data_IF_568721424250
#
_entry.id   IF_568721424250
#
_cell.length_a   1.000
_cell.length_b   1.000
_cell.length_c   1.000
_cell.angle_alpha   90.00
_cell.angle_beta   90.00
_cell.angle_gamma   90.00
#
_symmetry.space_group_name_H-M   'P 1'
#
loop_
_entity.id
_entity.type
_entity.pdbx_description
1 polymer ?
#
# COMPACT_ATOMS: atom_id res chain seq x y z
N UNK A 1 -0.32 19.11 8.26
CA UNK A 1 0.28 18.69 6.68
C UNK A 1 1.25 17.72 7.27
N UNK A 2 2.52 18.07 7.88
CA UNK A 2 3.70 16.81 7.39
C UNK A 2 3.20 15.40 8.46
N UNK A 3 1.99 15.50 9.06
CA UNK A 3 1.77 14.17 10.05
C UNK A 3 1.42 13.37 9.10
N UNK A 4 0.44 13.50 8.08
CA UNK A 4 0.06 12.67 6.97
C UNK A 4 1.11 11.82 6.05
N UNK A 5 2.43 12.71 5.76
CA UNK A 5 3.25 12.05 5.36
C UNK A 5 4.12 10.94 6.61
N UNK A 6 4.33 11.32 8.05
CA UNK A 6 4.22 10.34 8.93
C UNK A 6 3.60 8.80 9.27
N UNK A 7 2.14 9.45 8.86
CA UNK A 7 1.49 8.38 9.08
C UNK A 7 1.51 7.38 7.98
N UNK A 8 1.71 8.09 7.01
CA UNK A 8 1.78 6.84 5.57
C UNK A 8 3.15 6.44 5.66
N UNK A 9 4.35 6.87 6.08
CA UNK A 9 5.35 6.29 5.96
C UNK A 9 5.48 5.09 7.15
N UNK A 10 4.93 5.35 7.97
CA UNK A 10 4.49 4.37 9.07
C UNK A 10 3.95 2.90 8.67
N UNK A 11 3.17 3.40 7.98
CA UNK A 11 2.02 2.01 7.16
C UNK A 11 2.98 1.66 6.42
N UNK A 12 3.84 2.48 5.29
CA UNK A 12 4.59 1.53 4.19
C UNK A 12 5.79 1.07 5.05
N UNK A 13 6.53 1.06 6.11
CA UNK A 13 7.51 0.79 7.51
C UNK A 13 6.74 -0.77 7.62
N UNK A 14 5.26 -0.75 7.84
CA UNK A 14 4.94 -1.98 8.61
C UNK A 14 4.68 -3.06 7.43
N UNK A 15 4.07 -2.07 6.19
CA UNK A 15 4.04 -3.09 4.64
C UNK A 15 5.84 -3.80 4.20
N UNK A 16 6.40 -3.24 4.90
CA UNK A 16 8.02 -3.15 4.67
C UNK A 16 8.69 -4.62 5.15
N UNK A 17 7.50 -4.72 6.86
CA UNK A 17 8.06 -5.94 7.86
C UNK A 17 7.23 -7.22 7.20
N UNK A 18 6.63 -7.28 6.39
CA UNK A 18 6.07 -8.84 5.73
C UNK A 18 7.14 -9.55 5.47
N UNK A 19 7.13 -11.14 5.52
CA UNK A 19 8.12 -11.91 4.98
C UNK A 19 8.12 -12.29 3.52
N UNK A 20 7.88 -10.69 2.24
CA UNK A 20 7.94 -10.82 0.88
C UNK A 20 9.08 -10.33 0.15
N UNK A 21 10.22 -11.01 1.29
CA UNK A 21 11.76 -10.89 0.52
C UNK A 21 11.97 -11.99 -0.33
N UNK A 22 13.11 -11.11 -1.19
CA UNK A 22 13.92 -12.23 -2.08
C UNK A 22 14.17 -13.75 -1.29
N UNK A 23 13.32 -15.08 -1.63
CA UNK A 23 13.96 -16.03 -1.23
C UNK A 23 15.33 -16.62 -1.51
N UNK A 24 16.43 -15.82 -1.56
CA UNK A 24 17.82 -16.08 -1.82
C UNK A 24 18.71 -16.89 -0.60
N UNK A 25 17.92 -17.97 -0.34
CA UNK A 25 19.70 -18.38 0.46
C UNK A 25 19.13 -18.12 1.89
N UNK A 26 18.96 -18.93 2.82
CA UNK A 26 20.03 -19.90 3.51
C UNK A 26 18.69 -20.36 4.43
N UNK A 27 18.26 -21.75 3.85
CA UNK A 27 17.64 -22.89 4.87
C UNK A 27 19.33 -23.28 6.04
N UNK A 28 19.06 -22.53 7.17
CA UNK A 28 19.71 -22.23 8.19
C UNK A 28 18.95 -24.41 8.79
N UNK A 29 19.15 -25.30 8.33
CA UNK A 29 19.41 -26.36 8.83
C UNK A 29 19.87 -26.21 9.81
N UNK A 30 19.85 -25.60 11.28
CA UNK A 30 20.41 -26.54 12.57
C UNK A 30 20.08 -27.76 12.90
N UNK A 31 20.73 -28.57 12.39
CA UNK A 31 20.68 -29.94 12.71
C UNK A 31 22.15 -30.01 14.49
N UNK A 32 21.53 -30.39 15.18
CA UNK A 32 22.38 -31.37 15.77
C UNK A 32 22.69 -30.81 17.53
N UNK A 33 22.23 -31.91 18.74
CA UNK A 33 22.69 -31.79 19.78
C UNK A 33 21.53 -32.08 20.77
N UNK A 34 21.42 -33.84 20.51
CA UNK A 34 20.54 -34.90 21.32
C UNK A 34 21.62 -34.64 22.79
N UNK A 35 20.54 -35.21 24.10
CA UNK A 35 20.51 -35.75 25.33
C UNK A 35 19.43 -35.86 25.97
N UNK A 36 18.79 -36.95 26.24
CA UNK A 36 17.75 -37.53 26.67
C UNK A 36 18.07 -37.40 27.94
N UNK A 37 16.77 -37.05 28.85
CA UNK A 37 16.42 -38.38 30.10
C UNK A 37 14.78 -37.52 30.81
N UNK A 38 14.00 -38.19 30.46
CA UNK A 38 12.93 -38.93 31.32
C UNK A 38 11.83 -37.47 32.31
N UNK A 39 10.70 -37.44 31.63
CA UNK A 39 9.73 -37.41 33.00
C UNK A 39 8.50 -37.45 32.09
N UNK A 40 7.47 -38.63 32.33
CA UNK A 40 6.20 -38.80 31.70
C UNK A 40 4.90 -38.09 32.59
N UNK A 41 4.04 -37.72 31.85
CA UNK A 41 3.10 -37.62 31.89
C UNK A 41 2.30 -37.29 30.29
N UNK A 42 0.64 -38.49 30.73
CA UNK A 42 0.45 -38.43 29.55
C UNK A 42 -1.37 -37.84 29.41
N UNK A 43 -1.15 -37.05 28.55
CA UNK A 43 -2.31 -36.51 27.88
C UNK A 43 -3.44 -35.93 28.35
N UNK A 44 -3.82 -34.70 27.60
CA UNK A 44 -5.26 -34.81 27.08
C UNK A 44 -5.12 -32.81 26.98
N UNK A 45 -5.20 -32.95 25.39
CA UNK A 45 -6.02 -33.09 24.49
C UNK A 45 -6.65 -31.64 23.75
N UNK A 46 -5.63 -30.74 24.27
CA UNK A 46 -6.20 -29.49 22.89
C UNK A 46 -5.12 -28.54 22.46
N UNK A 47 -4.12 -29.16 21.66
CA UNK A 47 -3.60 -28.12 20.61
C UNK A 47 -4.25 -27.00 20.19
N UNK A 48 -4.18 -25.48 20.84
CA UNK A 48 -5.01 -24.82 19.89
C UNK A 48 -3.80 -24.62 18.93
N UNK A 49 -4.34 -25.03 18.05
CA UNK A 49 -3.31 -25.37 16.43
C UNK A 49 -4.14 -24.09 15.59
N UNK A 50 -3.96 -22.79 16.28
CA UNK A 50 -4.15 -21.70 16.35
C UNK A 50 -2.87 -20.78 15.09
N UNK A 51 -1.81 -21.48 15.19
CA UNK A 51 -0.55 -20.75 14.57
C UNK A 51 -0.91 -21.36 12.73
N UNK A 52 -1.80 -21.03 12.06
CA UNK A 52 -2.09 -21.28 10.81
C UNK A 52 -1.46 -19.51 10.64
N UNK A 53 0.04 -19.84 10.33
CA UNK A 53 1.19 -19.08 9.83
C UNK A 53 0.58 -19.87 8.01
N UNK A 54 -0.39 -19.12 7.81
CA UNK A 54 -0.68 -18.93 6.37
C UNK A 54 0.42 -18.44 5.76
N UNK A 55 1.11 -18.76 5.14
CA UNK A 55 2.67 -18.66 4.43
C UNK A 55 2.11 -17.77 2.90
N UNK A 56 2.61 -16.55 2.86
CA UNK A 56 2.15 -16.05 1.37
C UNK A 56 2.47 -17.07 0.15
N UNK A 57 1.89 -16.99 -0.66
CA UNK A 57 2.11 -18.18 -2.02
C UNK A 57 3.00 -17.44 -3.12
N UNK A 58 3.48 -17.48 -4.02
CA UNK A 58 4.67 -16.90 -5.08
C UNK A 58 3.69 -15.71 -5.17
N UNK A 59 2.05 -16.04 -5.93
CA UNK A 59 1.13 -14.85 -6.37
C UNK A 59 0.99 -13.99 -5.51
N UNK A 60 0.69 -14.25 -4.28
CA UNK A 60 0.49 -13.36 -2.95
C UNK A 60 1.86 -12.70 -2.79
N UNK A 61 2.67 -13.00 -2.83
CA UNK A 61 4.09 -12.39 -2.58
C UNK A 61 4.12 -11.01 -3.94
N UNK A 62 4.07 -11.83 -5.37
CA UNK A 62 3.78 -10.79 -6.57
C UNK A 62 2.85 -9.22 -6.30
N UNK A 63 2.20 -9.57 -5.50
CA UNK A 63 0.28 -8.60 -5.13
C UNK A 63 1.29 -7.83 -4.21
N UNK A 64 2.10 -8.18 -2.83
CA UNK A 64 2.39 -7.69 -1.84
C UNK A 64 3.63 -6.56 -1.78
N UNK A 65 4.17 -7.12 -3.37
CA UNK A 65 5.44 -6.41 -3.86
C UNK A 65 4.93 -5.34 -4.22
N UNK A 66 4.18 -5.13 -5.21
CA UNK A 66 3.22 -3.83 -5.70
C UNK A 66 2.79 -3.41 -5.26
N UNK A 67 2.03 -4.03 -4.34
CA UNK A 67 1.31 -3.02 -3.01
C UNK A 67 2.40 -1.98 -2.21
N UNK A 68 3.51 -2.56 -1.84
CA UNK A 68 4.41 -1.73 -1.06
C UNK A 68 4.95 -0.88 -2.26
N UNK A 69 4.97 -1.06 -3.32
CA UNK A 69 5.69 -0.04 -4.74
C UNK A 69 4.65 1.21 -4.90
N UNK A 70 3.40 0.43 -4.86
CA UNK A 70 2.10 1.53 -4.55
C UNK A 70 1.86 2.78 -3.49
N UNK A 71 2.43 1.83 -2.19
CA UNK A 71 2.66 2.53 -1.24
C UNK A 71 3.59 3.75 -1.16
N UNK A 72 4.63 3.26 -1.53
CA UNK A 72 5.91 3.78 -1.72
C UNK A 72 5.40 5.06 -2.47
N UNK A 73 4.94 5.37 -4.28
CA UNK A 73 4.89 5.88 -4.41
C UNK A 73 3.71 7.13 -4.00
N UNK A 74 2.74 6.33 -3.49
CA UNK A 74 1.71 7.47 -2.60
C UNK A 74 2.11 8.28 -1.48
N UNK A 75 3.57 7.95 -1.21
CA UNK A 75 4.34 8.48 -0.08
C UNK A 75 5.09 9.45 -0.43
N UNK A 76 5.41 9.70 -1.97
CA UNK A 76 5.99 10.25 -2.82
C UNK A 76 4.98 11.63 -2.89
N UNK A 77 4.10 11.35 -3.93
CA UNK A 77 2.35 12.23 -4.32
C UNK A 77 2.76 12.95 -2.79
N UNK A 78 2.35 12.45 -1.55
CA UNK A 78 2.05 13.11 -0.26
C UNK A 78 3.04 14.11 -0.31
N UNK A 79 4.07 14.14 -0.24
CA UNK A 79 5.43 14.38 -0.10
C UNK A 79 5.52 15.45 -0.84
N UNK A 80 5.67 15.56 -2.07
CA UNK A 80 5.35 16.73 -3.45
C UNK A 80 4.35 17.30 -3.36
N UNK A 81 3.52 17.13 -3.53
CA UNK A 81 2.19 18.29 -2.68
C UNK A 81 2.13 18.70 -1.76
N UNK A 82 2.42 18.25 -0.06
CA UNK A 82 2.90 19.25 0.45
C UNK A 82 3.42 20.63 0.14
N UNK A 83 5.22 19.91 -0.50
CA UNK A 83 6.27 20.84 -0.93
C UNK A 83 5.66 21.61 -1.63
N UNK A 84 4.68 21.33 -2.55
CA UNK A 84 3.87 22.72 -3.50
C UNK A 84 3.02 23.29 -2.50
N UNK A 85 2.65 23.06 -1.85
CA UNK A 85 1.80 23.73 -0.99
C UNK A 85 2.42 24.62 -0.06
N UNK A 86 3.21 24.16 0.46
CA UNK A 86 4.61 25.26 0.96
C UNK A 86 4.98 26.01 0.30
N UNK A 87 5.18 25.77 -0.51
CA UNK A 87 6.30 26.68 -1.95
C UNK A 87 5.07 27.79 -2.23
N UNK A 88 3.49 27.73 -2.20
CA UNK A 88 2.41 28.79 -2.66
C UNK A 88 2.38 29.39 -1.62
N UNK A 89 2.53 29.16 -0.41
CA UNK A 89 2.40 29.68 0.90
C UNK A 89 3.69 30.37 1.75
N UNK A 90 5.08 30.45 1.06
CA UNK A 90 6.00 31.02 0.89
C UNK A 90 5.62 31.95 -0.36
N UNK A 91 5.40 32.26 -1.20
CA UNK A 91 5.02 33.19 -1.85
C UNK A 91 3.92 33.64 -2.06
N UNK A 92 2.87 33.55 -1.25
CA UNK A 92 1.47 34.21 -0.91
C UNK A 92 2.46 34.96 0.59
N UNK A 93 2.78 34.62 1.07
CA UNK A 93 2.97 35.34 2.76
C UNK A 93 3.93 36.65 2.13
N UNK A 94 4.50 36.88 1.15
CA UNK A 94 5.14 37.85 0.64
C UNK A 94 4.35 38.95 -0.17
N UNK A 95 3.25 38.48 -0.61
CA UNK A 95 2.16 39.67 -1.39
C UNK A 95 0.91 39.79 -0.44
N UNK A 96 0.80 41.03 -0.03
CA UNK A 96 -0.31 41.11 0.91
C UNK A 96 -1.86 41.10 -0.11
N UNK A 97 -2.38 39.91 0.22
CA UNK A 97 -3.44 39.53 -0.31
C UNK A 97 -4.10 38.23 -0.02
N UNK A 98 -4.61 37.79 1.13
CA UNK A 98 -4.87 35.96 0.72
C UNK A 98 -5.99 35.87 0.37
N UNK A 99 -6.38 35.40 -0.61
CA UNK A 99 -7.29 35.06 -1.42
C UNK A 99 -7.62 33.52 -1.14
N UNK A 100 -9.36 33.79 -0.25
CA UNK A 100 -9.46 32.87 0.26
C UNK A 100 -10.07 31.78 -0.45
N UNK A 101 -10.24 31.95 -1.47
CA UNK A 101 -10.09 30.84 -2.60
C UNK A 101 -9.34 29.75 -3.23
N UNK A 102 -8.27 30.42 -2.71
CA UNK A 102 -6.74 29.59 -2.81
C UNK A 102 -6.84 28.57 -1.35
N UNK A 103 -7.44 29.35 -0.53
CA UNK A 103 -7.24 28.31 1.18
C UNK A 103 -7.67 27.31 0.76
N UNK A 104 -8.79 27.21 0.78
CA UNK A 104 -10.09 26.21 0.09
C UNK A 104 -9.67 25.41 -0.81
N UNK A 105 -9.07 25.24 -1.80
CA UNK A 105 -8.05 24.55 -2.83
C UNK A 105 -7.11 23.93 -1.86
N UNK A 106 -6.36 24.70 -1.22
CA UNK A 106 -5.08 24.07 -0.52
C UNK A 106 -5.63 22.98 0.43
N UNK A 107 -6.86 23.57 1.28
CA UNK A 107 -7.45 22.52 1.80
C UNK A 107 -7.78 21.11 1.46
N UNK A 108 -8.68 21.10 0.24
CA UNK A 108 -8.80 20.46 -0.37
C UNK A 108 -8.12 19.10 -1.04
N UNK A 109 -6.83 20.13 -1.53
CA UNK A 109 -5.94 18.98 -1.56
C UNK A 109 -5.49 18.32 -0.78
N UNK A 110 -5.26 18.68 0.95
CA UNK A 110 -4.88 18.24 1.44
C UNK A 110 -5.68 17.35 2.15
N UNK A 111 -6.85 17.24 2.18
CA UNK A 111 -8.01 16.28 2.06
C UNK A 111 -7.56 15.34 1.17
N UNK A 112 -7.35 15.62 0.15
CA UNK A 112 -7.07 14.14 -0.52
C UNK A 112 -5.75 13.37 -0.54
N UNK A 113 -4.68 14.14 0.28
CA UNK A 113 -3.67 13.37 0.52
C UNK A 113 -3.90 12.88 1.97
N UNK A 114 -4.62 13.21 3.19
CA UNK A 114 -5.75 12.30 3.50
C UNK A 114 -5.98 10.76 3.46
N UNK A 115 -7.28 11.19 2.57
CA UNK A 115 -8.01 10.07 1.45
C UNK A 115 -6.79 8.68 1.11
N UNK A 116 -5.89 9.44 0.75
CA UNK A 116 -4.84 8.87 -0.15
C UNK A 116 -4.26 7.90 0.86
N UNK A 117 -3.60 8.38 1.85
CA UNK A 117 -3.43 7.54 3.18
C UNK A 117 -4.50 6.50 3.56
N UNK A 118 -5.33 6.82 3.80
CA UNK A 118 -6.59 5.77 4.24
C UNK A 118 -6.59 4.84 3.27
N UNK A 119 -6.58 5.21 2.28
CA UNK A 119 -6.77 4.10 1.21
C UNK A 119 -5.62 3.14 1.11
N UNK A 120 -4.62 3.64 1.52
CA UNK A 120 -3.46 2.99 1.61
C UNK A 120 -3.34 1.91 2.62
N UNK A 121 -4.05 2.51 3.81
CA UNK A 121 -4.09 1.75 4.59
C UNK A 121 -4.76 0.26 4.71
N UNK A 122 -6.00 0.83 4.01
CA UNK A 122 -7.16 -0.12 3.38
C UNK A 122 -6.22 -1.53 2.85
N UNK A 123 -5.81 -0.82 1.58
CA UNK A 123 -4.76 -1.43 0.46
C UNK A 123 -3.96 -2.47 1.42
N UNK A 124 -3.06 -1.71 2.41
CA UNK A 124 -2.18 -2.76 3.09
C UNK A 124 -2.78 -3.61 3.92
N UNK A 125 -4.37 -3.10 4.31
CA UNK A 125 -4.65 -4.66 5.25
C UNK A 125 -5.04 -5.46 4.89
N UNK A 126 -5.58 -5.61 3.84
CA UNK A 126 -6.11 -6.38 1.96
C UNK A 126 -4.53 -7.50 1.98
N UNK A 127 -3.47 -6.94 2.21
CA UNK A 127 -2.60 -7.67 1.47
C UNK A 127 -2.09 -8.87 2.48
N UNK A 128 -2.65 -9.05 3.58
CA UNK A 128 -2.24 -10.12 4.68
C UNK A 128 -2.97 -11.66 4.07
N UNK A 129 -2.83 -12.58 4.56
CA UNK A 129 -3.26 -14.17 4.21
C UNK A 129 -4.70 -14.30 4.78
N UNK A 130 -5.27 -15.15 4.54
CA UNK A 130 -5.83 -15.14 2.59
C UNK A 130 -5.96 -13.64 2.62
N UNK A 131 -5.31 -13.27 1.31
CA UNK A 131 -5.16 -11.85 0.54
C UNK A 131 -6.74 -11.35 0.28
N UNK A 132 -7.33 -10.18 0.36
CA UNK A 132 -8.67 -9.90 -0.18
C UNK A 132 -9.04 -9.08 -1.77
N UNK A 133 -8.75 -9.74 -2.25
CA UNK A 133 -8.29 -9.05 -3.94
C UNK A 133 -9.76 -8.35 -3.95
N UNK A 134 -10.75 -8.59 -3.84
CA UNK A 134 -12.16 -7.73 -3.71
C UNK A 134 -11.67 -6.07 -3.25
N UNK A 135 -11.31 -6.22 -2.25
CA UNK A 135 -10.79 -4.81 -1.21
C UNK A 135 -9.81 -4.15 -2.12
N UNK A 136 -8.29 -5.06 -2.39
CA UNK A 136 -7.44 -4.37 -3.42
C UNK A 136 -8.32 -3.39 -4.30
N UNK A 137 -9.02 -4.85 -5.35
CA UNK A 137 -9.79 -3.37 -6.78
C UNK A 137 -10.84 -2.70 -6.26
N UNK A 138 -11.69 -2.48 -4.94
CA UNK A 138 -11.93 -1.25 -4.82
C UNK A 138 -10.97 -0.31 -4.29
N UNK A 139 -9.87 -0.57 -3.70
CA UNK A 139 -8.63 0.12 -3.08
C UNK A 139 -8.59 1.44 -4.56
N UNK A 140 -7.78 0.23 -5.34
CA UNK A 140 -7.39 0.83 -6.62
C UNK A 140 -7.77 1.77 -7.41
N UNK A 141 -9.52 1.57 -7.46
CA UNK A 141 -10.22 2.23 -8.18
C UNK A 141 -10.52 3.89 -7.14
N UNK A 142 -10.54 3.98 -5.64
CA UNK A 142 -10.78 5.13 -4.64
C UNK A 142 -9.23 5.44 -5.27
N UNK A 143 -7.92 4.84 -5.15
CA UNK A 143 -6.78 5.72 -5.07
C UNK A 143 -6.82 6.49 -6.81
N UNK A 144 -7.21 6.02 -7.77
CA UNK A 144 -7.24 6.37 -8.76
C UNK A 144 -8.24 7.98 -9.32
N UNK A 145 -9.40 7.18 -8.50
CA UNK A 145 -10.43 8.68 -8.24
C UNK A 145 -9.52 9.92 -7.41
N UNK A 146 -9.15 9.80 -6.67
CA UNK A 146 -8.32 10.53 -5.26
C UNK A 146 -6.90 10.89 -5.70
N UNK A 147 -6.04 10.48 -6.66
CA UNK A 147 -5.27 10.89 -7.85
C UNK A 147 -5.68 11.88 -8.66
N UNK A 148 -6.74 11.69 -9.52
CA UNK A 148 -7.57 12.92 -10.07
C UNK A 148 -7.92 14.04 -9.99
N UNK A 149 -8.40 13.51 -8.70
CA UNK A 149 -9.10 15.01 -7.60
C UNK A 149 -7.53 15.63 -7.30
N UNK A 150 -6.68 15.50 -6.50
CA UNK A 150 -5.13 15.74 -6.29
C UNK A 150 -4.67 16.66 -7.63
N UNK A 151 -4.51 15.66 -8.72
CA UNK A 151 -4.63 16.71 -9.98
C UNK A 151 -5.16 18.02 -10.35
N UNK A 152 -6.52 17.62 -10.63
CA UNK A 152 -7.30 18.83 -10.65
C UNK A 152 -7.19 19.81 -9.61
N UNK A 153 -6.94 20.02 -8.07
CA UNK A 153 -6.47 20.87 -6.85
C UNK A 153 -5.12 21.63 -7.62
N UNK A 154 -4.49 20.49 -8.12
CA UNK A 154 -3.12 20.95 -7.61
C UNK A 154 -2.90 22.08 -9.29
N UNK A 155 -3.84 22.19 -10.45
CA UNK A 155 -3.99 22.79 -11.56
C UNK A 155 -4.67 23.89 -11.34
N UNK A 156 -6.03 23.66 -10.37
CA UNK A 156 -6.49 25.13 -9.67
C UNK A 156 -5.88 26.44 -9.05
N UNK A 157 -4.80 25.74 -8.60
CA UNK A 157 -3.60 26.17 -7.76
C UNK A 157 -2.62 27.21 -8.80
N UNK A 158 -2.47 27.04 -9.91
CA UNK A 158 -1.24 27.12 -10.72
C UNK A 158 0.20 27.44 -9.68
N UNK A 159 1.28 27.87 -10.71
CA UNK A 159 2.50 27.61 -10.03
C UNK A 159 3.58 26.88 -10.93
N UNK A 160 4.03 26.12 -9.89
CA UNK A 160 4.99 24.87 -10.68
C UNK A 160 4.76 23.82 -10.06
N UNK A 161 4.31 23.02 -10.76
CA UNK A 161 3.75 21.37 -9.96
C UNK A 161 4.14 20.36 -10.10
N UNK A 162 5.83 20.61 -10.96
CA UNK A 162 5.91 19.46 -12.24
C UNK A 162 6.21 18.44 -10.99
N UNK A 163 6.91 18.32 -10.21
CA UNK A 163 6.99 17.45 -9.34
C UNK A 163 5.94 16.43 -8.43
N UNK A 164 5.05 17.43 -8.26
CA UNK A 164 4.08 16.62 -8.21
C UNK A 164 2.91 16.00 -8.98
N UNK A 165 3.20 16.29 -10.24
CA UNK A 165 2.80 15.73 -12.04
C UNK A 165 3.22 14.61 -11.98
N UNK A 166 5.11 14.46 -12.14
CA UNK A 166 5.32 13.60 -11.80
C UNK A 166 5.39 11.92 -11.22
N UNK A 167 5.13 12.79 -9.83
CA UNK A 167 5.01 11.86 -8.87
C UNK A 167 3.13 10.86 -8.98
N UNK A 168 2.23 11.97 -9.10
CA UNK A 168 1.26 11.67 -9.24
C UNK A 168 0.74 10.26 -10.91
N UNK A 169 1.98 10.48 -12.28
CA UNK A 169 2.32 9.89 -13.01
C UNK A 169 2.66 8.21 -12.54
N UNK A 170 3.76 8.52 -12.14
CA UNK A 170 4.44 7.28 -11.29
C UNK A 170 3.34 6.19 -10.64
N UNK A 171 2.69 7.06 -9.66
CA UNK A 171 2.12 6.50 -8.81
C UNK A 171 0.73 5.78 -9.41
N UNK A 172 0.34 6.57 -11.16
CA UNK A 172 -0.72 5.51 -11.57
C UNK A 172 -0.16 4.56 -12.20
N UNK A 173 1.27 4.69 -12.60
CA UNK A 173 1.72 3.40 -13.71
C UNK A 173 1.80 2.69 -12.13
N UNK A 174 2.15 2.62 -10.88
CA UNK A 174 1.82 1.49 -10.22
C UNK A 174 0.73 1.10 -9.93
N UNK A 175 -0.16 1.69 -9.64
CA UNK A 175 -1.83 1.09 -9.61
C UNK A 175 -2.38 0.29 -11.17
N UNK A 176 -1.52 0.84 -11.83
CA UNK A 176 -1.60 -0.03 -13.34
C UNK A 176 -1.63 -1.48 -13.13
N UNK A 177 -0.23 -1.67 -12.72
CA UNK A 177 0.58 -3.10 -12.36
C UNK A 177 0.06 -3.56 -11.74
N UNK A 178 -0.04 -3.52 -10.53
CA UNK A 178 -1.01 -3.86 -9.46
C UNK A 178 -2.65 -4.33 -10.21
N UNK A 179 -3.02 -3.41 -10.49
CA UNK A 179 -4.62 -3.76 -11.11
C UNK A 179 -4.31 -4.86 -12.64
N UNK A 180 -3.39 -5.07 -13.48
CA UNK A 180 -3.02 -5.63 -13.99
C UNK A 180 -3.06 -7.91 -12.85
N UNK A 181 -1.63 -7.24 -12.28
CA UNK A 181 -1.96 -8.71 -11.52
C UNK A 181 -2.97 -9.42 -10.55
N UNK A 182 -3.72 -8.49 -10.24
CA UNK A 182 -5.14 -8.92 -9.78
C UNK A 182 -5.71 -9.09 -10.21
N UNK A 183 -6.14 -8.86 -11.73
CA UNK A 183 -6.93 -9.27 -12.48
C UNK A 183 -6.39 -10.78 -12.96
N UNK A 184 -5.49 -11.30 -12.95
CA UNK A 184 -5.22 -12.59 -14.24
C UNK A 184 -5.56 -13.63 -12.99
N UNK A 185 -5.97 -13.37 -11.67
CA UNK A 185 -5.92 -14.54 -10.14
C UNK A 185 -7.52 -15.03 -11.10
N UNK A 186 -8.29 -14.27 -11.76
CA UNK A 186 -9.86 -14.59 -12.13
C UNK A 186 -9.57 -15.87 -13.62
N UNK A 187 -9.10 -15.94 -14.26
CA UNK A 187 -8.46 -16.85 -15.26
C UNK A 187 -8.12 -18.11 -14.74
N UNK A 188 -7.07 -18.16 -13.46
CA UNK A 188 -6.86 -19.04 -12.94
C UNK A 188 -7.69 -19.81 -12.06
N UNK A 189 -8.66 -19.44 -11.35
CA UNK A 189 -9.57 -20.11 -10.33
C UNK A 189 -10.67 -20.80 -11.49
N UNK A 190 -10.95 -20.28 -12.61
CA UNK A 190 -11.83 -20.91 -13.50
C UNK A 190 -11.09 -22.21 -14.43
N UNK A 191 -10.09 -22.13 -14.19
CA UNK A 191 -9.42 -23.43 -15.06
C UNK A 191 -9.27 -24.51 -14.32
N UNK A 192 -8.86 -24.14 -12.95
CA UNK A 192 -9.14 -25.78 -12.41
C UNK A 192 -10.22 -26.46 -11.87
N UNK A 193 -11.07 -25.74 -11.94
CA UNK A 193 -12.84 -26.14 -12.03
C UNK A 193 -12.95 -27.18 -13.03
N UNK A 194 -11.85 -27.34 -14.12
CA UNK A 194 -12.75 -28.23 -15.56
C UNK A 194 -11.65 -29.69 -14.97
N UNK A 195 -11.35 -30.09 -14.09
CA UNK A 195 -10.91 -31.49 -13.83
C UNK A 195 -11.30 -32.19 -12.98
N UNK A 196 -12.70 -32.88 -12.76
CA UNK A 196 -13.18 -34.04 -12.43
C UNK A 196 -14.61 -33.77 -13.53
N UNK A 197 -14.95 -34.67 -14.37
CA UNK A 197 -15.72 -35.23 -14.70
C UNK A 197 -15.37 -36.51 -16.04
N UNK A 198 -14.82 -37.59 -15.18
CA UNK A 198 -14.69 -38.92 -15.47
C UNK A 198 -15.45 -39.92 -14.97
#
# INVERSE_FOLDING_TARGET
MTQIGVYLKDILREMKELPIGDSNGTAEKSSNGAVDTTSCSDRDGSSSDLELDEDFTEEEVAVAKLVVTVASDALVVVKETIRFITCLLKISGNRSGANEEKVETMEQLLSCCRQAADQINDLGASVYPPQDLSEMKSSVKRLYGGANAMRREIRSLGGSPEGAFVALERFEKSLGALEVEIADDVANEMENLTISSS
#
